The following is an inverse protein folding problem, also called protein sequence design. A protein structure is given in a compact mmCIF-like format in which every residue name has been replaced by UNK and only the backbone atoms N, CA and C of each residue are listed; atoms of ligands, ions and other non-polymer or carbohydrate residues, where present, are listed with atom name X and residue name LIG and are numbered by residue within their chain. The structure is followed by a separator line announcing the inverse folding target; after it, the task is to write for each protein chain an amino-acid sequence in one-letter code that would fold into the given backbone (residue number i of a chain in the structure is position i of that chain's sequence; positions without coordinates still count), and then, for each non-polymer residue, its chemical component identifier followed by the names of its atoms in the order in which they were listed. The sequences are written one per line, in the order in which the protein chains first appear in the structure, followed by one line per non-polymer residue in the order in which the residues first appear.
data_IF_514137943125
#
_entry.id   IF_514137943125
#
_cell.length_a   1.000
_cell.length_b   1.000
_cell.length_c   1.000
_cell.angle_alpha   90.00
_cell.angle_beta   90.00
_cell.angle_gamma   90.00
#
_symmetry.space_group_name_H-M   'P 1'
#
loop_
_entity.id
_entity.type
_entity.pdbx_description
1 polymer ?
#
# COMPACT_ATOMS: atom_id res chain seq x y z
N UNK A 1 -44.55 22.94 35.88
CA UNK A 1 -43.71 22.62 34.96
C UNK A 1 -44.72 22.38 33.68
N UNK A 2 -44.89 23.00 32.49
CA UNK A 2 -45.54 23.04 31.57
C UNK A 2 -45.32 21.59 31.01
N UNK A 3 -45.44 20.85 30.30
CA UNK A 3 -44.83 19.45 29.35
C UNK A 3 -43.95 20.22 28.48
N UNK A 4 -42.74 19.77 28.03
CA UNK A 4 -42.30 20.04 27.04
C UNK A 4 -42.44 18.96 25.59
N UNK A 5 -43.20 18.46 25.94
CA UNK A 5 -43.78 17.10 24.86
C UNK A 5 -44.64 16.34 25.52
N UNK A 6 -44.79 14.86 24.23
CA UNK A 6 -45.91 14.25 24.75
C UNK A 6 -45.11 12.90 23.70
N UNK A 7 -44.91 11.35 24.61
CA UNK A 7 -44.64 10.14 24.25
C UNK A 7 -46.13 9.82 22.98
N UNK A 8 -45.27 8.54 22.73
CA UNK A 8 -46.29 8.28 21.43
C UNK A 8 -48.11 7.72 22.02
N UNK A 9 -47.92 7.30 23.75
CA UNK A 9 -48.97 6.80 24.15
C UNK A 9 -49.62 8.03 24.53
N UNK A 10 -49.62 9.26 24.47
CA UNK A 10 -49.64 10.78 24.92
C UNK A 10 -49.14 11.03 26.07
N UNK A 11 -48.55 10.22 27.29
CA UNK A 11 -47.75 10.49 28.44
C UNK A 11 -47.29 11.96 27.69
N UNK A 12 -47.28 12.95 28.69
CA UNK A 12 -47.04 14.13 29.03
C UNK A 12 -45.21 13.94 29.61
N UNK A 13 -44.22 14.45 28.94
CA UNK A 13 -43.18 14.95 29.89
C UNK A 13 -42.67 15.74 30.05
N UNK A 14 -41.70 16.22 30.89
CA UNK A 14 -41.22 17.76 31.55
C UNK A 14 -39.79 17.95 31.31
N UNK A 15 -38.75 16.82 31.03
CA UNK A 15 -37.97 17.40 30.57
C UNK A 15 -37.58 16.48 29.31
N UNK A 16 -35.94 16.78 28.50
CA UNK A 16 -35.66 16.34 26.75
C UNK A 16 -35.15 14.87 26.87
N UNK A 17 -35.45 13.97 26.37
CA UNK A 17 -35.50 12.64 25.98
C UNK A 17 -33.80 12.29 25.99
N UNK A 18 -33.59 11.01 26.38
CA UNK A 18 -32.49 10.83 26.53
C UNK A 18 -31.58 11.65 26.92
N UNK A 19 -32.38 12.27 27.99
CA UNK A 19 -30.92 13.08 29.41
C UNK A 19 -31.57 13.21 30.42
N UNK A 20 -30.93 13.00 31.70
CA UNK A 20 -31.35 13.41 32.67
C UNK A 20 -30.72 14.38 33.57
N UNK A 21 -31.76 15.59 33.24
CA UNK A 21 -31.38 16.85 34.10
C UNK A 21 -30.87 16.78 35.33
N UNK A 22 -29.90 17.21 36.17
CA UNK A 22 -29.56 17.22 37.56
C UNK A 22 -29.16 18.95 37.16
N UNK A 23 -29.75 19.14 38.83
CA UNK A 23 -29.88 20.21 39.62
C UNK A 23 -29.33 20.21 41.10
N UNK A 24 -27.55 20.52 41.41
CA UNK A 24 -26.98 19.96 42.09
C UNK A 24 -27.09 18.23 42.80
N UNK A 25 -27.38 17.94 43.65
CA UNK A 25 -27.62 16.48 43.71
C UNK A 25 -29.12 15.59 43.21
N UNK A 26 -30.22 16.64 42.68
CA UNK A 26 -31.06 16.54 42.52
C UNK A 26 -31.26 16.13 41.24
N UNK A 27 -31.94 15.45 40.84
CA UNK A 27 -32.62 14.21 39.34
C UNK A 27 -33.98 14.90 38.78
N UNK A 28 -34.28 15.42 37.44
CA UNK A 28 -35.46 16.13 37.64
C UNK A 28 -36.36 14.54 37.16
N UNK A 29 -37.08 14.39 37.38
CA UNK A 29 -38.48 13.20 36.72
C UNK A 29 -39.17 13.95 35.44
N UNK A 30 -38.92 12.75 34.45
CA UNK A 30 -39.00 13.38 32.93
C UNK A 30 -41.22 13.31 33.32
N UNK A 31 -41.73 12.57 34.12
CA UNK A 31 -43.22 12.54 34.06
C UNK A 31 -44.24 13.69 34.98
N UNK A 32 -43.27 14.17 35.51
CA UNK A 32 -43.90 15.46 36.44
C UNK A 32 -42.78 16.73 36.79
N UNK A 33 -41.80 16.73 36.54
CA UNK A 33 -40.91 18.34 36.05
C UNK A 33 -40.32 18.48 37.74
N UNK A 34 -40.51 17.49 38.76
CA UNK A 34 -39.76 17.54 40.05
C UNK A 34 -38.35 17.24 39.91
N UNK A 35 -38.02 17.58 41.33
CA UNK A 35 -36.14 17.00 40.99
C UNK A 35 -36.33 16.60 42.90
N UNK A 36 -36.02 15.24 42.49
CA UNK A 36 -35.69 14.17 43.93
C UNK A 36 -34.10 13.76 43.34
N UNK A 37 -33.58 13.49 45.14
CA UNK A 37 -32.62 12.58 44.95
C UNK A 37 -31.97 11.57 44.55
N UNK A 38 -33.37 10.76 44.19
CA UNK A 38 -33.58 9.51 43.65
C UNK A 38 -34.95 9.38 42.74
N UNK A 39 -34.97 9.85 41.82
CA UNK A 39 -35.73 9.36 40.54
C UNK A 39 -36.45 7.83 40.47
N UNK A 40 -35.30 6.91 40.71
CA UNK A 40 -36.10 5.60 40.67
C UNK A 40 -37.02 4.95 41.53
N UNK A 41 -36.75 5.90 42.66
CA UNK A 41 -37.56 5.63 43.83
C UNK A 41 -38.94 6.61 43.45
N UNK A 42 -38.74 7.18 43.26
CA UNK A 42 -40.37 7.99 42.83
C UNK A 42 -40.76 7.85 41.79
N UNK A 43 -40.44 6.68 40.54
CA UNK A 43 -41.26 6.30 39.72
C UNK A 43 -41.76 5.25 39.64
N UNK A 44 -42.04 4.64 41.01
CA UNK A 44 -43.55 3.87 41.53
C UNK A 44 -44.73 4.63 41.84
N UNK A 45 -44.84 5.87 42.12
CA UNK A 45 -45.94 6.44 42.18
C UNK A 45 -46.78 6.97 40.88
N UNK A 46 -45.47 6.81 40.02
CA UNK A 46 -46.79 6.67 38.41
C UNK A 46 -46.88 5.44 37.64
N UNK A 47 -46.62 4.59 38.45
CA UNK A 47 -46.99 2.99 38.27
C UNK A 47 -45.87 2.75 37.32
N UNK A 48 -44.65 3.18 37.07
CA UNK A 48 -43.82 2.60 36.36
C UNK A 48 -42.52 1.84 36.82
N UNK A 49 -41.90 1.07 36.28
CA UNK A 49 -40.79 -0.13 36.64
C UNK A 49 -39.47 1.14 35.94
N UNK A 50 -38.63 0.84 36.30
CA UNK A 50 -36.94 1.82 36.08
C UNK A 50 -36.97 0.89 34.61
N UNK A 51 -37.27 -0.02 34.42
CA UNK A 51 -36.78 -0.38 32.58
C UNK A 51 -37.84 0.15 32.17
N UNK A 52 -38.84 0.00 32.00
CA UNK A 52 -39.75 0.42 31.37
C UNK A 52 -39.63 2.51 31.05
N UNK A 53 -39.22 2.64 31.90
CA UNK A 53 -39.29 4.62 32.34
C UNK A 53 -37.51 4.72 31.43
N UNK A 54 -36.88 3.88 32.01
CA UNK A 54 -35.36 4.42 30.65
C UNK A 54 -35.57 3.86 29.51
N UNK A 55 -36.39 2.96 29.14
CA UNK A 55 -36.89 2.87 27.41
C UNK A 55 -37.59 3.86 26.52
N UNK A 56 -38.74 4.29 28.03
CA UNK A 56 -39.73 5.37 27.40
C UNK A 56 -39.19 6.59 26.84
N UNK A 57 -37.86 7.21 27.89
CA UNK A 57 -37.48 7.93 28.12
C UNK A 57 -35.87 8.53 27.02
N UNK A 58 -35.80 6.90 26.02
CA UNK A 58 -34.56 6.44 25.54
C UNK A 58 -33.30 7.06 25.98
N UNK A 59 -33.47 6.54 27.91
CA UNK A 59 -32.18 6.60 28.52
C UNK A 59 -31.24 5.46 28.51
N UNK A 60 -30.26 5.17 28.70
CA UNK A 60 -29.14 3.87 29.02
C UNK A 60 -30.04 2.98 30.26
N UNK A 61 -29.91 1.36 30.29
CA UNK A 61 -29.80 1.11 31.53
C UNK A 61 -29.17 1.76 32.42
N UNK A 62 -27.72 1.76 32.34
CA UNK A 62 -26.98 2.18 33.02
C UNK A 62 -26.95 3.57 33.44
N UNK A 63 -27.93 4.42 33.11
CA UNK A 63 -28.63 5.93 33.63
C UNK A 63 -28.56 5.88 34.84
N UNK A 64 -27.78 6.60 35.31
CA UNK A 64 -28.10 7.11 36.70
C UNK A 64 -29.36 8.46 37.29
N UNK A 65 -30.23 7.21 37.35
CA UNK A 65 -32.03 7.88 37.76
C UNK A 65 -31.68 8.65 39.84
N UNK A 66 -30.27 8.88 39.63
CA UNK A 66 -29.98 9.80 40.91
C UNK A 66 -28.96 10.36 41.03
N UNK A 67 -28.90 11.67 41.92
CA UNK A 67 -27.44 12.60 41.98
C UNK A 67 -26.32 12.11 42.51
N UNK A 68 -25.12 12.71 42.23
CA UNK A 68 -23.93 12.15 42.49
C UNK A 68 -23.40 12.11 43.60
N UNK A 69 -24.14 12.79 44.76
CA UNK A 69 -23.71 12.36 45.79
C UNK A 69 -24.51 11.41 46.64
N UNK A 70 -25.28 11.30 46.11
CA UNK A 70 -26.37 9.88 46.87
C UNK A 70 -26.04 8.69 45.91
N UNK A 71 -25.52 8.96 44.39
CA UNK A 71 -24.33 7.35 44.52
C UNK A 71 -23.30 7.67 44.67
N UNK A 72 -22.66 8.22 45.45
CA UNK A 72 -21.38 8.14 45.86
C UNK A 72 -21.94 7.39 47.49
N UNK A 73 -23.03 7.71 48.29
CA UNK A 73 -23.10 6.80 49.33
C UNK A 73 -23.93 5.77 49.03
N UNK A 74 -24.66 5.34 48.23
CA UNK A 74 -24.90 4.44 47.96
C UNK A 74 -24.10 3.22 47.44
N UNK A 75 -22.94 3.87 46.73
CA UNK A 75 -21.60 2.93 46.67
C UNK A 75 -20.50 2.81 47.95
N UNK A 76 -20.60 3.48 48.41
CA UNK A 76 -19.96 3.24 50.00
C UNK A 76 -20.62 2.22 50.73
N UNK A 77 -21.91 2.62 50.87
CA UNK A 77 -22.91 1.31 51.78
C UNK A 77 -22.95 -0.04 50.74
N UNK A 78 -22.46 0.09 49.76
CA UNK A 78 -22.53 -1.37 48.90
C UNK A 78 -20.99 -2.01 49.15
N UNK A 79 -20.69 -1.21 49.04
CA UNK A 79 -18.73 -1.80 49.34
C UNK A 79 -19.07 -2.07 50.47
N UNK A 80 -19.25 -1.31 51.73
CA UNK A 80 -19.15 -2.15 52.84
C UNK A 80 -20.03 -3.56 53.12
N UNK A 81 -21.06 -3.69 52.53
CA UNK A 81 -22.21 -4.81 52.70
C UNK A 81 -21.31 -6.07 51.79
N UNK A 82 -20.56 -5.74 50.69
CA UNK A 82 -19.65 -6.71 49.84
C UNK A 82 -18.78 -7.28 50.81
N UNK A 83 -18.02 -6.44 51.46
CA UNK A 83 -17.27 -7.16 52.11
C UNK A 83 -17.70 -7.72 53.25
N UNK A 84 -18.33 -7.84 53.29
CA UNK A 84 -18.93 -8.71 54.78
C UNK A 84 -20.17 -9.73 54.24
N UNK A 85 -20.63 -9.33 53.01
CA UNK A 85 -21.75 -10.24 52.71
C UNK A 85 -21.62 -11.52 51.67
N UNK A 86 -21.78 -13.32 52.28
CA UNK A 86 -20.92 -14.06 50.94
C UNK A 86 -21.77 -14.10 50.06
N UNK A 87 -22.99 -13.96 50.07
CA UNK A 87 -24.31 -13.85 48.45
C UNK A 87 -23.65 -12.91 48.16
N UNK A 88 -23.43 -12.02 48.56
CA UNK A 88 -23.35 -11.02 47.08
C UNK A 88 -22.03 -11.54 46.46
N UNK A 89 -20.51 -11.77 47.48
CA UNK A 89 -19.56 -12.02 47.25
C UNK A 89 -19.47 -12.91 45.55
N UNK A 90 -20.19 -14.09 46.27
CA UNK A 90 -20.63 -15.50 45.37
C UNK A 90 -21.19 -14.96 43.82
N UNK A 91 -22.20 -14.13 44.15
CA UNK A 91 -22.94 -13.57 42.92
C UNK A 91 -21.60 -12.89 42.08
N UNK A 92 -21.01 -11.78 42.61
CA UNK A 92 -19.78 -11.37 41.79
C UNK A 92 -18.53 -12.32 41.03
N UNK A 93 -18.61 -13.28 41.86
CA UNK A 93 -17.62 -14.19 41.57
C UNK A 93 -18.18 -14.60 39.98
N UNK A 94 -19.59 -15.39 40.11
CA UNK A 94 -20.26 -15.88 39.14
C UNK A 94 -20.10 -14.96 37.87
N UNK A 95 -20.30 -13.36 38.15
CA UNK A 95 -20.26 -12.41 37.30
C UNK A 95 -18.70 -12.08 36.50
N UNK A 96 -18.00 -12.24 37.28
CA UNK A 96 -16.58 -12.61 36.52
C UNK A 96 -16.29 -13.61 35.58
N UNK A 97 -16.56 -14.26 36.24
CA UNK A 97 -16.71 -16.23 35.55
C UNK A 97 -17.50 -15.98 34.21
N UNK A 98 -18.21 -15.52 34.36
CA UNK A 98 -19.49 -15.26 32.87
C UNK A 98 -18.62 -13.91 32.11
N UNK A 99 -17.96 -13.09 32.61
CA UNK A 99 -17.41 -12.14 31.97
C UNK A 99 -16.37 -13.20 30.92
N UNK A 100 -15.22 -13.19 31.97
CA UNK A 100 -14.20 -14.30 31.55
C UNK A 100 -14.37 -15.18 30.28
N UNK A 101 -15.16 -15.74 30.42
CA UNK A 101 -15.50 -16.65 29.39
C UNK A 101 -16.16 -16.23 28.35
N UNK A 102 -16.36 -14.75 27.83
CA UNK A 102 -17.10 -13.95 27.25
C UNK A 102 -18.64 -14.30 26.98
N UNK A 103 -19.32 -15.27 27.78
CA UNK A 103 -21.00 -15.61 28.09
C UNK A 103 -21.77 -14.39 28.27
N UNK A 104 -21.02 -13.32 29.28
CA UNK A 104 -21.94 -12.35 29.40
C UNK A 104 -22.02 -11.09 28.04
N UNK A 105 -20.48 -11.58 27.54
CA UNK A 105 -20.87 -10.53 26.33
C UNK A 105 -21.61 -11.37 25.18
N UNK A 106 -21.75 -12.36 24.90
CA UNK A 106 -22.57 -13.57 24.12
C UNK A 106 -23.92 -13.06 23.87
N UNK A 107 -24.26 -13.08 25.07
CA UNK A 107 -25.48 -12.53 26.27
C UNK A 107 -26.22 -11.57 25.71
N UNK A 108 -25.28 -10.29 26.13
CA UNK A 108 -25.58 -8.91 26.08
C UNK A 108 -25.60 -8.73 24.26
N UNK A 109 -24.80 -9.12 23.46
CA UNK A 109 -25.09 -9.18 22.11
C UNK A 109 -26.39 -9.69 21.57
N UNK A 110 -27.11 -10.60 22.14
CA UNK A 110 -28.04 -11.53 21.30
C UNK A 110 -29.28 -10.72 22.34
N UNK A 111 -29.63 -10.20 23.18
CA UNK A 111 -29.77 -9.48 24.21
C UNK A 111 -30.56 -8.06 22.82
N UNK A 112 -29.10 -7.46 22.42
CA UNK A 112 -28.74 -6.31 21.77
C UNK A 112 -29.59 -6.33 20.09
N UNK A 113 -29.70 -7.67 19.68
CA UNK A 113 -30.20 -8.00 18.25
C UNK A 113 -31.26 -7.74 18.00
N UNK A 114 -31.56 -6.37 17.63
CA UNK A 114 -32.81 -5.58 16.89
C UNK A 114 -33.52 -4.30 17.64
N UNK A 115 -32.73 -4.47 18.67
CA UNK A 115 -33.67 -3.14 19.40
C UNK A 115 -32.94 -1.63 19.14
N UNK A 116 -33.74 -0.71 19.23
CA UNK A 116 -33.06 0.35 18.60
C UNK A 116 -32.05 1.09 20.11
N UNK A 117 -31.54 1.44 19.42
CA UNK A 117 -30.63 1.98 20.34
C UNK A 117 -30.91 3.33 21.46
N UNK A 118 -31.03 3.76 22.89
CA UNK A 118 -31.10 4.76 22.84
C UNK A 118 -31.00 5.52 22.68
N UNK A 119 -31.89 6.90 22.71
CA UNK A 119 -31.39 8.30 22.30
C UNK A 119 -30.32 9.16 22.97
N UNK A 120 -30.01 8.27 24.15
CA UNK A 120 -28.85 8.85 24.86
C UNK A 120 -27.64 8.46 24.41
N UNK A 121 -27.69 6.77 24.16
CA UNK A 121 -26.32 6.38 23.32
C UNK A 121 -26.32 6.68 22.28
N UNK A 122 -26.88 7.40 21.05
CA UNK A 122 -27.01 8.15 19.76
C UNK A 122 -26.37 9.34 19.85
N UNK A 123 -26.96 10.34 20.74
CA UNK A 123 -26.79 11.84 20.93
C UNK A 123 -25.01 11.40 21.69
N UNK A 124 -24.68 10.25 22.29
CA UNK A 124 -23.30 10.15 23.07
C UNK A 124 -22.32 10.10 21.95
N UNK A 125 -22.66 8.61 21.00
CA UNK A 125 -22.17 8.51 19.48
C UNK A 125 -21.73 9.48 18.58
N UNK A 126 -22.90 10.50 17.95
CA UNK A 126 -22.83 12.06 17.77
C UNK A 126 -21.97 12.46 18.05
N UNK A 127 -22.07 12.92 19.48
CA UNK A 127 -20.83 13.79 20.25
C UNK A 127 -19.47 13.44 20.26
N UNK A 128 -19.47 11.95 20.53
CA UNK A 128 -18.02 11.32 19.84
C UNK A 128 -17.61 12.03 18.36
N UNK A 129 -18.31 11.34 17.45
CA UNK A 129 -18.23 11.67 16.24
C UNK A 129 -17.60 12.68 15.68
N UNK A 130 -18.35 13.54 16.26
CA UNK A 130 -18.67 15.30 16.28
C UNK A 130 -17.03 16.28 16.73
N UNK A 131 -16.64 15.15 17.33
CA UNK A 131 -15.23 15.50 18.34
C UNK A 131 -14.21 15.21 17.49
N UNK A 132 -14.23 14.39 16.85
CA UNK A 132 -13.34 13.15 15.58
C UNK A 132 -13.30 14.72 14.20
N UNK A 133 -11.67 15.07 14.46
CA UNK A 133 -11.08 16.22 13.36
C UNK A 133 -11.39 15.70 11.95
N UNK A 134 -11.29 16.02 10.99
CA UNK A 134 -11.68 16.15 9.68
C UNK A 134 -10.55 14.87 9.29
N UNK A 135 -8.79 15.52 9.97
CA UNK A 135 -7.91 14.87 9.49
C UNK A 135 -7.58 13.19 10.10
N UNK A 136 -8.44 12.91 11.28
CA UNK A 136 -8.19 12.00 11.96
C UNK A 136 -8.80 11.04 11.04
N UNK A 137 -10.38 11.55 10.47
CA UNK A 137 -11.36 10.61 10.08
C UNK A 137 -10.75 10.49 8.55
N UNK A 138 -9.86 10.95 7.70
CA UNK A 138 -8.91 11.08 6.65
C UNK A 138 -8.42 9.91 6.57
N UNK A 139 -7.17 10.12 7.88
CA UNK A 139 -6.59 8.94 8.67
C UNK A 139 -6.88 7.81 9.06
N UNK A 140 -8.43 7.33 9.32
CA UNK A 140 -9.32 6.41 9.13
C UNK A 140 -9.43 5.52 8.18
N UNK A 141 -9.59 6.36 7.05
CA UNK A 141 -10.17 5.58 5.91
C UNK A 141 -8.79 5.55 5.16
N UNK A 142 -7.75 6.29 4.85
CA UNK A 142 -6.55 6.35 4.27
C UNK A 142 -5.87 4.05 4.94
N UNK A 143 -6.12 4.58 6.44
CA UNK A 143 -5.57 3.19 7.16
C UNK A 143 -6.43 2.06 6.31
N UNK A 144 -7.95 2.17 6.75
CA UNK A 144 -8.59 0.93 6.28
C UNK A 144 -8.71 1.10 5.01
N UNK A 145 -8.18 1.50 3.79
CA UNK A 145 -7.93 1.24 2.63
C UNK A 145 -6.74 0.62 2.45
N UNK A 146 -5.42 1.17 3.04
CA UNK A 146 -4.42 0.01 2.68
C UNK A 146 -4.71 -1.21 3.65
N UNK A 147 -4.97 -1.34 4.64
CA UNK A 147 -5.71 -2.64 5.59
C UNK A 147 -6.12 -3.51 4.20
N UNK A 148 -7.34 -2.89 3.75
CA UNK A 148 -7.68 -3.93 2.45
C UNK A 148 -6.58 -3.89 1.57
N UNK A 149 -6.42 -3.33 0.83
CA UNK A 149 -5.15 -3.43 -0.12
C UNK A 149 -4.53 -4.41 0.34
N UNK A 150 -3.83 -4.63 1.54
CA UNK A 150 -2.97 -5.68 1.97
C UNK A 150 -3.23 -6.98 2.25
N UNK A 151 -4.75 -6.80 2.23
CA UNK A 151 -5.72 -8.20 3.00
C UNK A 151 -5.79 -8.68 1.33
N UNK A 152 -6.06 -7.74 0.35
CA UNK A 152 -6.39 -8.50 -1.17
C UNK A 152 -5.09 -9.30 -1.69
N UNK A 153 -3.77 -8.56 -1.42
CA UNK A 153 -2.58 -8.71 -1.90
C UNK A 153 -2.36 -9.89 -1.17
N UNK A 154 -2.42 -10.31 -0.26
CA UNK A 154 -2.02 -11.34 0.55
C UNK A 154 -3.20 -12.71 0.29
N UNK A 155 -4.27 -12.56 0.07
CA UNK A 155 -5.05 -13.45 -0.49
C UNK A 155 -4.84 -14.44 -1.76
N UNK A 156 -4.46 -13.01 -2.43
CA UNK A 156 -4.09 -13.28 -4.00
C UNK A 156 -2.89 -14.12 -3.98
N UNK A 157 -1.52 -14.03 -2.83
CA UNK A 157 -0.68 -14.79 -3.26
C UNK A 157 -0.79 -16.12 -2.40
N UNK A 158 -1.61 -16.32 -1.43
CA UNK A 158 -1.91 -17.75 -0.99
C UNK A 158 -2.26 -18.16 -1.82
N UNK A 159 -3.80 -17.64 -2.66
CA UNK A 159 -4.00 -18.45 -3.32
C UNK A 159 -3.30 -19.53 -4.76
N UNK A 160 -1.97 -18.39 -4.66
CA UNK A 160 -1.00 -18.78 -5.55
C UNK A 160 0.29 -20.04 -5.15
N UNK A 161 -0.24 -19.99 -3.95
CA UNK A 161 1.12 -20.26 -3.25
C UNK A 161 2.20 -20.12 -3.08
N UNK A 162 2.55 -18.59 -3.31
CA UNK A 162 3.44 -17.32 -2.62
C UNK A 162 3.69 -17.00 -1.47
N UNK A 163 5.16 -16.68 -0.96
CA UNK A 163 4.89 -16.32 0.46
C UNK A 163 4.00 -14.89 0.55
N UNK A 164 4.21 -14.34 -0.45
CA UNK A 164 3.95 -12.59 -0.63
C UNK A 164 3.62 -12.65 -1.62
N UNK A 165 3.09 -11.35 -1.66
CA UNK A 165 2.61 -10.76 -3.11
C UNK A 165 3.69 -10.45 -3.73
N UNK A 166 4.82 -9.40 -3.56
CA UNK A 166 5.86 -9.26 -4.57
C UNK A 166 6.44 -10.45 -5.01
N UNK A 167 7.04 -11.51 -4.45
CA UNK A 167 7.25 -12.74 -4.96
C UNK A 167 6.26 -13.17 -6.25
N UNK A 168 5.46 -13.37 -6.00
CA UNK A 168 4.15 -13.56 -7.01
C UNK A 168 4.35 -12.28 -8.36
N UNK A 169 4.12 -11.34 -7.79
CA UNK A 169 4.21 -10.31 -8.98
C UNK A 169 6.13 -10.56 -9.97
N UNK A 170 6.71 -10.75 -8.94
CA UNK A 170 8.18 -10.42 -9.65
C UNK A 170 8.48 -11.94 -10.29
N UNK A 171 7.78 -13.24 -10.07
CA UNK A 171 7.51 -14.50 -10.45
C UNK A 171 7.12 -13.83 -12.09
N UNK A 172 6.00 -13.46 -11.93
CA UNK A 172 5.13 -13.07 -13.10
C UNK A 172 5.82 -12.48 -14.26
N UNK A 173 6.54 -11.21 -13.68
CA UNK A 173 7.04 -10.37 -14.93
C UNK A 173 8.54 -11.03 -15.29
N UNK A 174 9.01 -11.89 -14.65
CA UNK A 174 10.23 -12.80 -15.04
C UNK A 174 9.84 -13.72 -15.84
N UNK A 175 7.96 -14.27 -15.89
CA UNK A 175 7.85 -14.92 -17.34
C UNK A 175 7.50 -14.58 -18.20
N UNK A 176 7.28 -12.70 -18.05
CA UNK A 176 6.57 -12.24 -18.72
C UNK A 176 5.52 -11.44 -19.27
N UNK A 177 4.92 -11.84 -18.00
CA UNK A 177 3.69 -11.14 -18.27
C UNK A 177 3.55 -9.99 -17.74
N UNK A 178 2.56 -9.25 -18.68
CA UNK A 178 2.34 -7.59 -18.33
C UNK A 178 1.19 -7.45 -17.17
N UNK A 179 1.36 -6.47 -16.50
CA UNK A 179 0.92 -5.97 -15.37
C UNK A 179 -1.06 -6.23 -15.07
N UNK A 180 -1.17 -5.93 -16.67
CA UNK A 180 -2.90 -6.48 -16.84
C UNK A 180 -2.71 -7.98 -16.79
N UNK A 181 -1.98 -8.65 -17.39
CA UNK A 181 -2.26 -10.20 -16.87
C UNK A 181 -1.80 -10.24 -15.98
N UNK A 182 -1.05 -9.98 -15.04
CA UNK A 182 -1.29 -10.65 -13.92
C UNK A 182 -2.24 -10.25 -12.61
N UNK A 183 -3.34 -8.83 -13.22
CA UNK A 183 -4.33 -8.45 -12.51
C UNK A 183 -4.99 -9.24 -12.81
N UNK A 184 -4.90 -10.07 -14.04
CA UNK A 184 -6.64 -10.28 -14.24
C UNK A 184 -6.07 -11.59 -13.79
N UNK A 185 -5.43 -12.42 -13.69
CA UNK A 185 -5.00 -13.72 -13.82
C UNK A 185 -5.79 -13.83 -11.83
N UNK A 186 -5.21 -12.56 -11.03
CA UNK A 186 -5.48 -12.47 -9.64
C UNK A 186 -6.69 -12.40 -9.43
N UNK A 187 -8.03 -12.29 -10.58
CA UNK A 187 -9.47 -11.98 -10.54
C UNK A 187 -9.20 -10.38 -10.14
N UNK A 188 -8.41 -9.72 -10.41
CA UNK A 188 -8.60 -8.43 -10.18
C UNK A 188 -8.64 -6.85 -11.44
N UNK A 189 -9.33 -6.14 -11.06
CA UNK A 189 -9.42 -5.14 -12.20
C UNK A 189 -8.06 -5.39 -13.08
N UNK A 190 -8.10 -4.78 -14.54
CA UNK A 190 -6.91 -5.10 -15.19
C UNK A 190 -5.75 -4.43 -14.65
N UNK A 191 -6.37 -3.09 -14.19
CA UNK A 191 -5.41 -1.92 -13.66
C UNK A 191 -4.66 -1.95 -12.31
N UNK A 192 -5.19 -2.92 -11.53
CA UNK A 192 -4.97 -2.28 -10.07
C UNK A 192 -3.43 -3.28 -10.03
N UNK A 193 -3.01 -4.34 -10.02
CA UNK A 193 -1.59 -4.40 -10.65
C UNK A 193 -0.56 -2.41 -10.09
N UNK A 194 -0.76 -1.85 -12.01
CA UNK A 194 -0.46 -0.49 -11.80
C UNK A 194 -0.19 -0.07 -11.05
N UNK A 195 -1.85 0.00 -10.86
CA UNK A 195 -2.01 1.43 -9.62
C UNK A 195 -1.69 1.16 -8.57
N UNK A 196 -0.92 0.12 -7.59
CA UNK A 196 -1.36 -0.26 -6.55
C UNK A 196 0.18 -0.98 -6.32
N UNK A 197 1.05 -1.18 -7.28
CA UNK A 197 2.08 -1.89 -6.84
C UNK A 197 2.80 -0.87 -6.06
N UNK A 198 3.29 -0.13 -5.93
CA UNK A 198 3.88 0.85 -5.06
C UNK A 198 3.57 1.00 -3.49
N UNK A 199 2.63 0.64 -3.51
CA UNK A 199 2.05 0.54 -2.06
C UNK A 199 1.48 -1.01 -1.84
N UNK A 200 1.87 -1.91 -2.57
CA UNK A 200 1.32 -3.32 -2.30
C UNK A 200 3.14 -4.27 -2.35
N UNK A 201 3.61 -3.58 -3.11
CA UNK A 201 4.85 -4.70 -3.43
C UNK A 201 6.04 -3.59 -3.62
N UNK A 202 6.36 -2.57 -2.36
CA UNK A 202 7.93 -1.54 -2.47
C UNK A 202 8.99 -2.92 -2.94
N UNK A 203 9.43 -2.18 -4.13
CA UNK A 203 10.51 -2.95 -4.55
C UNK A 203 10.61 -3.78 -5.75
N UNK A 204 9.73 -4.15 -5.97
CA UNK A 204 9.33 -4.86 -6.94
C UNK A 204 9.43 -3.75 -8.30
N UNK A 205 10.67 -3.49 -9.31
CA UNK A 205 10.37 -2.88 -9.79
C UNK A 205 10.02 -3.35 -11.53
N UNK A 206 9.19 -2.93 -12.54
CA UNK A 206 8.43 -3.53 -13.42
C UNK A 206 9.90 -3.38 -14.62
N UNK A 207 9.46 -4.39 -15.57
CA UNK A 207 10.88 -3.96 -16.27
C UNK A 207 10.38 -2.91 -17.64
N UNK A 208 11.04 -2.10 -17.75
CA UNK A 208 10.62 -1.07 -18.52
C UNK A 208 10.48 -1.24 -20.09
N UNK A 209 9.45 -0.95 -20.81
CA UNK A 209 8.35 -1.67 -22.07
C UNK A 209 9.27 -2.17 -22.87
N UNK A 210 10.46 -1.43 -23.07
CA UNK A 210 11.56 -1.46 -23.64
C UNK A 210 12.36 -3.26 -23.43
N UNK A 211 12.35 -3.43 -22.77
CA UNK A 211 12.74 -4.97 -22.33
C UNK A 211 11.61 -5.93 -22.39
N UNK A 212 10.70 -5.52 -22.10
CA UNK A 212 9.49 -6.78 -22.34
C UNK A 212 8.91 -7.01 -23.84
N UNK A 213 9.63 -5.67 -24.47
CA UNK A 213 9.40 -6.30 -25.95
C UNK A 213 10.69 -6.91 -26.36
N UNK A 214 12.02 -7.11 -26.09
CA UNK A 214 13.10 -7.81 -26.66
C UNK A 214 12.87 -8.74 -25.81
N UNK A 215 12.40 -9.15 -24.67
CA UNK A 215 12.60 -10.10 -23.66
C UNK A 215 12.26 -11.76 -24.79
N UNK A 216 11.27 -11.94 -25.66
CA UNK A 216 11.07 -12.83 -26.18
C UNK A 216 11.92 -13.21 -26.92
N UNK A 217 12.72 -11.98 -28.11
CA UNK A 217 13.71 -12.61 -28.46
C UNK A 217 14.97 -12.80 -27.84
N UNK A 218 15.38 -12.36 -26.66
CA UNK A 218 16.26 -12.66 -26.12
C UNK A 218 16.20 -14.13 -25.76
N UNK A 219 14.98 -14.58 -24.95
CA UNK A 219 14.54 -15.94 -24.68
C UNK A 219 14.89 -17.29 -26.06
N UNK A 220 14.30 -16.56 -27.31
CA UNK A 220 14.23 -17.65 -28.61
C UNK A 220 15.84 -17.92 -28.87
N UNK A 221 16.76 -16.76 -28.58
CA UNK A 221 18.65 -16.78 -28.81
C UNK A 221 18.97 -17.70 -27.98
N UNK A 222 18.35 -18.12 -26.74
CA UNK A 222 19.07 -18.97 -25.51
C UNK A 222 19.64 -18.06 -24.18
N UNK A 223 19.00 -16.70 -24.67
CA UNK A 223 19.54 -15.37 -23.31
C UNK A 223 18.65 -15.89 -22.61
N UNK A 224 18.72 -15.47 -21.22
CA UNK A 224 18.23 -15.30 -19.82
C UNK A 224 17.27 -14.24 -19.37
N UNK A 225 18.11 -13.22 -19.97
CA UNK A 225 17.72 -11.66 -19.84
C UNK A 225 17.86 -10.86 -20.85
N UNK A 226 17.20 -9.77 -21.01
CA UNK A 226 17.63 -8.95 -22.57
C UNK A 226 18.98 -8.28 -21.99
N UNK A 227 19.69 -7.84 -20.93
CA UNK A 227 20.54 -7.28 -20.40
C UNK A 227 21.69 -8.21 -20.93
N UNK A 228 21.96 -9.34 -20.87
CA UNK A 228 22.68 -10.22 -21.19
C UNK A 228 22.64 -10.55 -23.05
N UNK A 229 21.37 -10.32 -23.61
CA UNK A 229 21.23 -10.53 -24.96
C UNK A 229 22.12 -9.18 -25.36
N UNK A 230 21.35 -8.32 -24.98
CA UNK A 230 21.69 -7.21 -25.49
C UNK A 230 23.66 -6.75 -25.02
N UNK A 231 24.45 -7.62 -24.78
CA UNK A 231 25.62 -7.16 -24.02
C UNK A 231 26.71 -8.04 -25.06
N UNK A 232 26.09 -9.25 -25.15
CA UNK A 232 26.37 -10.22 -26.21
C UNK A 232 26.15 -9.77 -27.44
N UNK A 233 25.36 -9.30 -28.02
CA UNK A 233 25.23 -8.92 -29.38
C UNK A 233 25.73 -7.15 -29.60
N UNK A 234 25.64 -6.40 -28.75
CA UNK A 234 26.19 -5.04 -29.30
C UNK A 234 27.66 -4.86 -28.40
N UNK A 235 27.89 -5.68 -27.46
CA UNK A 235 29.57 -5.44 -26.59
C UNK A 235 30.26 -6.43 -27.39
N UNK A 236 29.64 -7.51 -27.31
CA UNK A 236 31.00 -8.46 -27.99
C UNK A 236 30.22 -8.73 -29.57
N UNK A 237 30.14 -8.96 -29.82
CA UNK A 237 29.77 -9.26 -31.33
C UNK A 237 29.53 -7.87 -32.19
N UNK A 238 29.70 -6.70 -31.65
CA UNK A 238 29.48 -5.51 -32.15
C UNK A 238 28.53 -4.94 -33.09
N UNK A 239 27.35 -5.87 -33.14
CA UNK A 239 26.01 -5.57 -34.13
C UNK A 239 24.96 -4.31 -34.35
N UNK A 240 25.16 -3.71 -34.42
CA UNK A 240 24.60 -2.39 -34.67
C UNK A 240 23.21 -2.32 -34.15
N UNK A 241 22.40 -1.12 -33.77
CA UNK A 241 21.41 -1.18 -32.99
C UNK A 241 19.88 -1.65 -34.29
N UNK A 242 20.34 -0.92 -35.27
CA UNK A 242 18.96 -1.55 -36.64
C UNK A 242 19.56 -3.02 -36.54
N UNK A 243 20.70 -3.54 -36.79
CA UNK A 243 20.48 -5.61 -37.32
C UNK A 243 19.75 -5.96 -35.44
N UNK A 244 20.23 -5.72 -34.20
CA UNK A 244 19.37 -6.05 -33.39
C UNK A 244 18.28 -5.62 -33.17
N UNK A 245 17.65 -4.67 -33.76
CA UNK A 245 16.09 -4.29 -33.94
C UNK A 245 15.43 -5.17 -35.24
N UNK A 246 16.45 -5.67 -35.98
CA UNK A 246 15.81 -6.23 -36.84
C UNK A 246 15.60 -7.67 -36.52
N UNK A 247 16.98 -8.37 -36.11
CA UNK A 247 16.28 -9.69 -34.90
C UNK A 247 15.37 -9.48 -34.31
N UNK A 248 15.81 -8.88 -33.71
CA UNK A 248 14.46 -8.92 -32.32
C UNK A 248 12.90 -8.63 -32.32
N UNK A 249 12.13 -8.00 -34.37
CA UNK A 249 11.23 -7.71 -34.81
C UNK A 249 11.23 -6.55 -33.93
N UNK A 250 12.01 -5.67 -33.64
CA UNK A 250 11.59 -4.62 -32.76
C UNK A 250 11.97 -2.77 -33.41
N UNK A 251 11.57 -1.86 -32.74
CA UNK A 251 12.30 -0.63 -33.69
C UNK A 251 13.33 -0.16 -32.79
N UNK A 252 14.56 0.56 -33.69
CA UNK A 252 15.88 0.56 -33.36
C UNK A 252 15.19 1.51 -31.54
N UNK A 253 14.29 2.31 -31.70
CA UNK A 253 14.18 3.02 -30.48
C UNK A 253 14.42 2.21 -29.21
N UNK A 254 13.37 1.00 -29.48
CA UNK A 254 13.37 0.12 -28.32
C UNK A 254 14.57 -0.32 -28.05
N UNK A 255 15.51 -0.77 -29.24
CA UNK A 255 16.86 -1.24 -28.54
C UNK A 255 17.50 0.02 -28.00
N UNK A 256 17.74 1.31 -28.27
CA UNK A 256 18.26 2.51 -27.91
C UNK A 256 17.87 2.79 -26.39
N UNK A 257 16.43 2.37 -26.27
CA UNK A 257 16.01 3.01 -24.40
C UNK A 257 16.41 1.54 -23.88
N UNK A 258 16.32 0.60 -24.24
CA UNK A 258 17.11 -1.05 -23.41
C UNK A 258 17.97 -0.46 -22.84
N UNK A 259 19.35 -0.54 -24.45
CA UNK A 259 20.50 -0.15 -24.39
C UNK A 259 21.10 1.08 -23.05
N UNK A 260 19.87 1.96 -22.74
CA UNK A 260 20.61 2.84 -21.97
C UNK A 260 20.41 2.49 -20.81
N UNK A 261 18.94 1.85 -20.54
CA UNK A 261 18.71 1.46 -19.16
C UNK A 261 19.19 0.61 -18.41
N UNK A 262 20.20 -0.44 -18.94
CA UNK A 262 21.06 -1.43 -18.73
C UNK A 262 22.80 -0.62 -18.76
N UNK A 263 22.94 0.31 -18.57
CA UNK A 263 23.77 1.40 -19.13
C UNK A 263 25.14 0.70 -19.90
N UNK A 264 24.57 0.36 -21.04
CA UNK A 264 25.31 0.30 -22.28
C UNK A 264 25.29 0.90 -22.96
N UNK A 265 25.91 1.64 -23.37
CA UNK A 265 26.28 2.86 -24.13
C UNK A 265 25.89 2.95 -25.55
N UNK A 266 25.20 3.20 -26.45
CA UNK A 266 24.55 2.98 -27.88
C UNK A 266 26.09 3.41 -28.44
N UNK A 267 26.84 2.56 -29.56
CA UNK A 267 28.13 3.07 -30.53
C UNK A 267 27.53 2.79 -31.76
N UNK A 268 27.58 4.44 -32.59
CA UNK A 268 27.14 4.52 -33.65
C UNK A 268 28.12 4.01 -34.31
N UNK A 269 27.98 3.03 -35.77
CA UNK A 269 28.28 2.48 -36.79
C UNK A 269 29.08 1.51 -35.79
N UNK A 270 28.83 0.91 -34.71
CA UNK A 270 29.85 -0.16 -34.16
C UNK A 270 30.36 -1.14 -34.82
N UNK A 271 29.98 -1.70 -35.97
CA UNK A 271 30.27 -2.68 -36.44
C UNK A 271 31.21 -2.29 -37.83
N UNK A 272 31.55 -1.39 -38.37
CA UNK A 272 32.61 -0.61 -39.66
C UNK A 272 33.57 -0.13 -38.34
N UNK A 273 33.40 0.63 -37.72
CA UNK A 273 34.27 0.85 -36.67
C UNK A 273 35.61 0.05 -36.29
N UNK A 274 34.63 -1.31 -35.49
CA UNK A 274 34.77 -2.80 -35.58
C UNK A 274 36.17 -3.05 -36.15
N UNK A 275 35.63 -3.27 -37.50
CA UNK A 275 36.46 -3.64 -39.05
C UNK A 275 37.67 -2.40 -39.21
N UNK A 276 37.71 -1.50 -39.08
CA UNK A 276 38.36 -0.59 -39.27
C UNK A 276 39.54 -0.71 -38.47
N UNK A 277 39.39 -0.80 -37.28
CA UNK A 277 39.97 -1.13 -35.99
C UNK A 277 40.85 -2.40 -36.19
N UNK A 278 40.24 -3.52 -36.51
CA UNK A 278 40.63 -4.86 -37.23
C UNK A 278 42.08 -5.02 -38.14
N UNK A 279 41.27 -3.85 -39.24
CA UNK A 279 41.88 -3.69 -40.08
C UNK A 279 43.11 -2.95 -39.72
N UNK A 280 42.80 -1.53 -39.14
CA UNK A 280 44.64 -1.24 -38.12
C UNK A 280 44.90 -2.28 -37.88
N UNK A 281 44.87 -3.19 -37.12
CA UNK A 281 45.30 -3.42 -36.23
C UNK A 281 46.56 -5.04 -37.07
N UNK A 282 45.52 -5.33 -37.86
CA UNK A 282 46.16 -6.90 -39.04
C UNK A 282 47.35 -5.66 -39.64
N UNK A 283 47.33 -4.31 -40.18
CA UNK A 283 48.31 -3.62 -40.49
C UNK A 283 49.23 -3.83 -39.77
N UNK A 284 48.96 -3.27 -38.88
CA UNK A 284 50.36 -2.97 -37.20
C UNK A 284 50.94 -4.67 -37.25
N UNK A 285 50.16 -5.42 -37.33
CA UNK A 285 50.61 -7.08 -36.78
C UNK A 285 51.80 -7.17 -37.98
N UNK A 286 50.92 -7.24 -39.57
CA UNK A 286 52.14 -7.59 -40.39
C UNK A 286 53.50 -7.14 -40.60
N UNK A 287 53.32 -5.46 -40.10
CA UNK A 287 54.92 -4.74 -40.40
C UNK A 287 55.72 -5.09 -39.07
N UNK A 288 55.14 -5.53 -38.13
CA UNK A 288 56.14 -5.74 -36.70
C UNK A 288 56.10 -4.65 -35.84
N UNK A 289 54.79 -4.13 -35.88
CA UNK A 289 54.04 -2.50 -34.86
C UNK A 289 53.22 -3.11 -33.77
N UNK A 290 53.25 -2.58 -33.11
CA UNK A 290 52.30 -2.31 -31.55
C UNK A 290 51.39 -1.98 -31.90
N UNK A 291 50.85 -0.57 -32.81
CA UNK A 291 49.64 0.01 -33.19
C UNK A 291 50.03 0.53 -34.52
N UNK A 292 48.83 0.54 -35.45
CA UNK A 292 49.18 1.66 -36.61
C UNK A 292 49.33 2.62 -36.86
N UNK A 293 49.29 3.59 -35.28
CA UNK A 293 49.90 4.83 -34.85
C UNK A 293 51.82 4.57 -35.36
N UNK A 294 52.00 3.35 -34.26
CA UNK A 294 53.56 3.26 -34.37
C UNK A 294 54.14 3.06 -35.63
N UNK A 295 53.71 2.19 -36.53
CA UNK A 295 53.56 2.13 -38.00
C UNK A 295 53.83 3.14 -38.93
N UNK A 296 53.10 3.95 -38.75
CA UNK A 296 52.65 5.24 -39.14
C UNK A 296 54.25 6.46 -38.80
N UNK A 297 54.19 6.31 -37.54
CA UNK A 297 55.27 7.29 -36.80
C UNK A 297 56.52 7.12 -37.72
N UNK A 298 57.25 5.31 -37.56
CA UNK A 298 58.40 4.78 -37.66
C UNK A 298 58.16 5.11 -39.80
N UNK A 299 57.65 5.02 -40.42
CA UNK A 299 57.40 5.52 -41.39
C UNK A 299 57.84 6.79 -41.88
N UNK A 300 57.09 7.49 -40.91
CA UNK A 300 56.92 9.54 -41.40
C UNK A 300 58.32 9.66 -40.81
N UNK A 301 59.23 9.07 -39.92
CA UNK A 301 60.69 9.22 -39.66
C UNK A 301 61.73 9.33 -40.49
N UNK A 302 61.14 8.44 -41.74
CA UNK A 302 61.95 8.49 -43.00
C UNK A 302 61.20 9.63 -44.60
N UNK A 303 61.72 9.89 -45.31
CA UNK A 303 61.12 11.19 -46.19
C UNK A 303 60.30 10.18 -47.30
N UNK A 304 59.32 9.92 -46.70
CA UNK A 304 57.95 8.93 -47.99
C UNK A 304 56.69 10.00 -47.61
N UNK A 305 56.30 9.63 -48.74
CA UNK A 305 54.72 10.44 -48.97
C UNK A 305 53.84 9.58 -48.31
N UNK A 306 52.73 10.26 -48.41
CA UNK A 306 51.45 9.46 -47.42
C UNK A 306 50.78 8.16 -48.51
N UNK A 307 51.06 8.59 -49.99
CA UNK A 307 51.12 7.64 -50.95
C UNK A 307 51.29 6.82 -50.89
N UNK A 308 52.60 6.81 -50.64
CA UNK A 308 53.77 5.55 -50.63
C UNK A 308 53.38 4.49 -49.51
N UNK A 309 53.30 4.78 -48.21
CA UNK A 309 52.79 4.36 -46.74
C UNK A 309 51.19 3.40 -47.69
N UNK A 310 51.03 3.85 -47.96
CA UNK A 310 49.25 4.22 -48.39
C UNK A 310 49.56 2.83 -49.32
N UNK A 311 50.13 2.63 -50.29
CA UNK A 311 50.60 1.35 -50.95
C UNK A 311 50.88 0.17 -50.48
N UNK A 312 51.85 0.69 -49.30
CA UNK A 312 52.64 -0.53 -48.47
C UNK A 312 51.86 -1.09 -47.96
N UNK A 313 50.75 -0.65 -46.95
CA UNK A 313 49.73 -1.16 -46.27
C UNK A 313 48.32 -1.59 -46.43
N UNK A 314 48.58 -1.01 -47.68
CA UNK A 314 46.86 -0.98 -48.67
C UNK A 314 45.44 -0.27 -47.46
N UNK A 315 46.16 0.55 -47.18
CA UNK A 315 45.19 1.71 -46.24
C UNK A 315 44.59 3.06 -47.36
N UNK A 316 43.95 3.28 -47.27
CA UNK A 316 43.78 4.42 -48.15
C UNK A 316 44.13 5.92 -47.29
N UNK A 317 44.85 6.40 -48.24
CA UNK A 317 45.29 7.52 -47.08
C UNK A 317 44.49 9.17 -46.58
N UNK A 318 43.75 9.04 -46.78
CA UNK A 318 42.72 9.27 -45.73
C UNK A 318 42.57 8.68 -44.17
N UNK A 319 42.55 7.70 -44.38
CA UNK A 319 42.55 6.84 -43.17
C UNK A 319 44.07 6.83 -42.32
N UNK A 320 45.39 6.99 -42.94
CA UNK A 320 46.74 7.14 -42.38
C UNK A 320 46.43 8.11 -42.10
N UNK A 321 46.43 9.32 -42.47
CA UNK A 321 46.14 10.91 -41.77
C UNK A 321 45.40 10.81 -40.90
N UNK A 322 43.97 10.09 -40.64
CA UNK A 322 43.37 10.49 -39.31
C UNK A 322 44.16 9.87 -37.84
N UNK A 323 44.62 8.75 -38.31
CA UNK A 323 45.37 7.80 -37.11
C UNK A 323 46.84 8.72 -36.33
N UNK A 324 47.22 9.28 -37.78
CA UNK A 324 48.48 10.26 -37.53
C UNK A 324 47.82 11.47 -36.38
N UNK A 325 46.70 12.06 -37.15
CA UNK A 325 46.64 13.37 -36.71
C UNK A 325 45.83 12.91 -35.14
N UNK A 326 45.33 11.70 -34.70
CA UNK A 326 44.73 11.38 -33.52
C UNK A 326 45.87 11.07 -32.37
N UNK A 327 46.91 10.84 -32.90
CA UNK A 327 48.00 10.26 -32.21
C UNK A 327 49.09 11.81 -31.52
N UNK A 328 48.43 13.01 -32.02
CA UNK A 328 49.15 14.41 -31.78
C UNK A 328 48.20 14.87 -30.68
N UNK A 329 46.94 14.02 -30.38
CA UNK A 329 45.79 14.90 -29.01
C UNK A 329 46.54 13.64 -28.14
#
# INVERSE_FOLDING_TARGET
MRPVGRLPDGTGYHAPLGRMVADGDRVCCHLCGRFFLSVASHIRVHGWSKADYLAAFGLELSNPLSGEATRKRRAASFTARFAVEPAIQRAQRLAHDRARSGALTAAAATAARGRRQPAERRAKTLRTLAGISRAARAEGTRRAAADRMARVAAGVADRFGFADFPSYVADRLRRGASMAAISREAGLHKDWVSRQLAAVAPGVVPPLRADARLRPAALAHGFGDTAGYLRARHVDEHRTVSAIALEAGVTATTVHAALRHHGLRPVAHATKRHLADARAAAVAEAFGYPTLVAYIAARRSVPRSWRDIAAECGLPETTLRRHAAAATT
#
